data_IF_466594637293
#
_entry.id   IF_466594637293
#
_cell.length_a   1.000
_cell.length_b   1.000
_cell.length_c   1.000
_cell.angle_alpha   90.00
_cell.angle_beta   90.00
_cell.angle_gamma   90.00
#
_symmetry.space_group_name_H-M   'P 1'
#
loop_
_entity.id
_entity.type
_entity.pdbx_description
1 polymer ?
#
# COMPACT_ATOMS: atom_id res chain seq x y z
N UNK A 1 -42.00 -11.17 11.97
CA UNK A 1 -40.59 -12.14 10.64
C UNK A 1 -39.42 -11.05 11.17
N UNK A 2 -38.61 -11.90 11.48
CA UNK A 2 -37.42 -11.06 11.55
C UNK A 2 -36.19 -11.61 10.81
N UNK A 3 -35.83 -11.09 9.91
CA UNK A 3 -34.73 -11.53 8.82
C UNK A 3 -33.37 -11.04 9.31
N UNK A 4 -32.19 -11.79 9.21
CA UNK A 4 -30.60 -11.25 10.39
C UNK A 4 -29.91 -10.31 9.65
N UNK A 5 -30.14 -9.04 9.80
CA UNK A 5 -28.85 -8.11 9.83
C UNK A 5 -28.02 -8.45 10.23
N UNK A 6 -26.94 -9.18 9.38
CA UNK A 6 -25.85 -9.59 10.01
C UNK A 6 -24.85 -8.05 9.53
N UNK A 7 -24.64 -7.23 10.66
CA UNK A 7 -23.83 -6.27 10.62
C UNK A 7 -22.09 -7.23 11.00
N UNK A 8 -21.48 -7.09 9.88
CA UNK A 8 -20.19 -7.43 10.19
C UNK A 8 -19.51 -6.46 11.12
N UNK A 9 -19.33 -6.14 12.15
CA UNK A 9 -18.94 -5.46 13.20
C UNK A 9 -17.19 -6.11 13.28
N UNK A 10 -16.70 -5.11 12.24
CA UNK A 10 -14.97 -5.33 12.77
C UNK A 10 -14.90 -4.80 13.87
N UNK A 11 -14.10 -5.51 14.31
CA UNK A 11 -13.56 -5.31 16.13
C UNK A 11 -12.82 -4.49 16.33
N UNK A 12 -12.99 -2.93 16.38
CA UNK A 12 -11.83 -1.96 17.24
C UNK A 12 -10.88 -2.14 17.64
N UNK A 13 -9.12 -2.63 17.53
CA UNK A 13 -8.62 -2.47 18.35
C UNK A 13 -7.56 -1.78 17.83
N UNK A 14 -6.87 -0.48 18.27
CA UNK A 14 -5.53 -0.29 18.46
C UNK A 14 -5.55 1.40 19.05
N UNK A 15 -5.92 1.48 20.12
CA UNK A 15 -5.76 3.11 21.14
C UNK A 15 -4.72 3.87 21.27
N UNK A 16 -3.68 3.23 20.43
CA UNK A 16 -2.56 4.02 20.81
C UNK A 16 -1.69 5.10 20.02
N UNK A 17 -2.27 4.71 18.68
CA UNK A 17 -1.95 6.32 18.04
C UNK A 17 -1.87 7.39 17.80
N UNK A 18 -3.33 7.95 19.15
CA UNK A 18 -3.38 9.39 19.68
C UNK A 18 -2.59 10.26 19.92
N UNK A 19 -1.54 10.03 19.61
CA UNK A 19 -0.16 11.10 20.33
C UNK A 19 0.91 11.50 19.00
N UNK A 20 0.40 11.91 17.67
CA UNK A 20 0.84 13.11 16.90
C UNK A 20 -0.54 13.81 16.95
N UNK A 21 0.01 14.91 17.08
CA UNK A 21 -0.79 16.24 17.19
C UNK A 21 -1.29 16.53 15.60
N UNK A 22 -2.47 17.19 16.23
CA UNK A 22 -3.43 17.63 14.74
C UNK A 22 -2.38 18.26 13.93
N UNK A 23 -3.47 18.94 12.25
CA UNK A 23 -3.70 19.84 11.71
C UNK A 23 -2.00 20.18 10.71
N UNK A 24 -0.89 19.25 10.88
CA UNK A 24 -0.01 19.63 10.41
C UNK A 24 0.53 18.54 8.80
N UNK A 25 -0.13 19.24 7.71
CA UNK A 25 0.62 18.25 6.36
C UNK A 25 0.25 16.71 6.26
N UNK A 26 -1.01 16.38 5.30
CA UNK A 26 -1.35 15.85 4.93
C UNK A 26 -0.27 16.11 3.52
N UNK A 27 0.92 15.15 4.12
CA UNK A 27 1.84 14.83 2.98
C UNK A 27 1.27 14.54 2.08
N UNK A 28 1.73 14.59 0.53
CA UNK A 28 1.34 13.91 -0.59
C UNK A 28 2.01 12.79 -0.90
N UNK A 29 3.09 12.68 0.03
CA UNK A 29 3.94 11.56 0.22
C UNK A 29 2.88 10.07 1.07
N UNK A 30 3.40 8.57 0.20
CA UNK A 30 1.93 7.95 0.87
C UNK A 30 2.99 7.23 1.77
N UNK A 31 4.74 7.38 2.32
CA UNK A 31 5.17 6.51 3.47
C UNK A 31 5.94 8.11 4.14
N UNK A 32 6.24 7.90 5.05
CA UNK A 32 7.18 9.00 5.81
C UNK A 32 8.50 8.89 5.50
N UNK A 33 9.11 10.15 5.65
CA UNK A 33 10.35 10.79 4.74
C UNK A 33 11.50 9.59 5.38
N UNK A 34 12.59 9.17 4.20
CA UNK A 34 13.21 7.91 4.80
C UNK A 34 12.79 6.60 5.37
N UNK A 35 11.52 6.14 5.27
CA UNK A 35 10.71 4.72 5.41
C UNK A 35 11.69 4.03 4.08
N UNK A 36 12.62 3.19 5.28
CA UNK A 36 12.48 1.74 5.07
C UNK A 36 11.26 0.75 4.67
N UNK A 37 11.40 0.24 3.33
CA UNK A 37 10.40 -1.35 3.57
C UNK A 37 11.28 -2.20 3.86
N UNK A 38 10.03 -3.18 4.41
CA UNK A 38 10.94 -4.72 4.74
C UNK A 38 9.66 -5.62 3.83
N UNK A 39 8.66 -5.15 3.71
CA UNK A 39 7.96 -5.97 3.12
C UNK A 39 6.64 -4.96 2.24
N UNK A 40 6.26 -5.36 1.29
CA UNK A 40 5.24 -5.52 0.37
C UNK A 40 4.03 -5.99 -0.14
N UNK A 41 2.93 -6.43 0.33
CA UNK A 41 2.48 -7.42 -0.09
C UNK A 41 0.39 -7.23 -0.81
N UNK A 42 0.60 -6.97 -1.93
CA UNK A 42 -0.71 -7.20 -2.22
C UNK A 42 -1.19 -8.67 -2.49
N UNK A 43 -2.87 -8.76 -3.49
CA UNK A 43 -3.12 -9.50 -3.86
C UNK A 43 -2.22 -10.29 -4.51
N UNK A 44 -1.59 -10.09 -4.86
CA UNK A 44 -1.51 -10.88 -6.42
C UNK A 44 0.57 -11.22 -6.33
N UNK A 45 1.28 -10.48 -5.48
CA UNK A 45 2.29 -10.42 -5.11
C UNK A 45 2.91 -10.08 -3.96
N UNK A 46 3.82 -10.69 -3.14
CA UNK A 46 4.78 -10.64 -1.95
C UNK A 46 6.21 -9.88 -2.29
N UNK A 47 6.87 -8.99 -2.05
CA UNK A 47 7.74 -8.49 -2.03
C UNK A 47 8.84 -8.41 -0.67
N UNK A 48 9.29 -9.53 -0.09
CA UNK A 48 10.05 -9.14 0.97
C UNK A 48 11.75 -9.19 1.21
N UNK A 49 11.71 -8.05 2.51
CA UNK A 49 13.54 -7.82 2.08
C UNK A 49 13.96 -9.47 2.36
N UNK A 50 14.85 -9.38 2.32
CA UNK A 50 15.50 -10.76 3.23
C UNK A 50 17.22 -10.28 3.31
N UNK A 51 17.15 -9.93 4.93
CA UNK A 51 18.49 -9.65 5.61
C UNK A 51 19.34 -10.38 5.52
N UNK A 52 19.54 -11.74 5.29
CA UNK A 52 19.84 -13.11 5.67
C UNK A 52 20.70 -13.55 4.22
N UNK A 53 19.96 -13.08 3.01
CA UNK A 53 20.08 -13.71 1.58
C UNK A 53 21.27 -13.17 1.02
N UNK A 54 21.42 -14.10 -0.50
CA UNK A 54 22.23 -13.29 -1.02
C UNK A 54 21.81 -12.61 -2.31
N UNK A 55 20.43 -12.20 -2.09
CA UNK A 55 19.58 -11.66 -2.93
C UNK A 55 18.88 -10.77 -1.39
N UNK A 56 19.35 -9.18 -1.47
CA UNK A 56 18.63 -8.41 -0.75
C UNK A 56 16.52 -8.09 -0.93
N UNK A 57 16.02 -8.65 -1.73
CA UNK A 57 14.83 -8.45 -2.39
C UNK A 57 14.40 -9.98 -2.45
N UNK A 58 13.12 -10.69 -2.46
CA UNK A 58 12.32 -11.96 -3.07
C UNK A 58 11.23 -11.47 -2.84
N UNK A 59 11.01 -11.85 -4.51
CA UNK A 59 9.29 -12.04 -4.82
C UNK A 59 8.42 -13.06 -4.64
N UNK A 60 7.35 -13.20 -4.57
CA UNK A 60 6.37 -14.66 -3.98
C UNK A 60 5.00 -13.71 -4.63
N UNK A 61 4.40 -14.81 -6.09
CA UNK A 61 5.44 -15.98 -6.63
C UNK A 61 7.06 -15.63 -7.20
N UNK A 62 7.83 -16.49 -7.00
CA UNK A 62 9.33 -16.10 -7.45
C UNK A 62 8.74 -16.21 -9.36
N UNK A 63 9.60 -14.60 -9.49
CA UNK A 63 9.75 -14.67 -11.38
C UNK A 63 11.23 -14.57 -10.75
N UNK A 64 11.52 -15.59 -12.13
CA UNK A 64 12.86 -15.55 -12.67
C UNK A 64 13.20 -14.64 -13.55
N UNK A 65 12.09 -14.27 -14.29
CA UNK A 65 12.07 -12.46 -14.72
C UNK A 65 12.64 -11.54 -14.26
N UNK A 66 12.47 -11.07 -13.35
CA UNK A 66 12.84 -10.06 -12.51
C UNK A 66 14.00 -9.96 -11.91
N UNK A 67 14.72 -9.40 -12.60
CA UNK A 67 16.21 -8.69 -12.04
C UNK A 67 16.05 -8.12 -10.49
N UNK A 68 17.26 -8.37 -9.74
CA UNK A 68 17.31 -7.07 -8.36
C UNK A 68 17.12 -5.95 -8.84
N UNK A 69 17.80 -5.64 -9.32
CA UNK A 69 17.74 -3.75 -9.79
C UNK A 69 15.94 -3.42 -10.22
N UNK A 70 14.90 -4.21 -10.93
CA UNK A 70 13.68 -4.76 -10.91
C UNK A 70 12.95 -4.51 -9.17
N UNK A 71 13.44 -4.88 -8.36
CA UNK A 71 12.70 -5.30 -7.25
C UNK A 71 13.22 -4.20 -6.34
N UNK A 72 14.32 -3.74 -6.60
CA UNK A 72 14.58 -2.44 -5.56
C UNK A 72 13.80 -1.08 -6.28
N UNK A 73 14.01 -1.24 -7.85
CA UNK A 73 12.88 0.07 -8.67
C UNK A 73 11.89 0.00 -8.23
N UNK A 74 10.73 -1.09 -7.46
CA UNK A 74 9.63 -1.33 -7.31
C UNK A 74 9.37 -0.51 -6.10
N UNK A 75 10.72 -0.91 -5.17
CA UNK A 75 10.57 -0.26 -3.74
C UNK A 75 10.70 1.09 -3.31
N UNK A 76 11.48 0.94 -4.38
CA UNK A 76 11.78 3.04 -4.57
C UNK A 76 10.29 3.58 -5.03
N UNK A 77 9.93 3.06 -6.12
CA UNK A 77 8.51 4.18 -6.60
C UNK A 77 8.06 3.60 -5.79
N UNK A 78 7.36 2.83 -4.48
CA UNK A 78 6.68 3.15 -3.68
C UNK A 78 7.18 4.04 -2.36
N UNK A 79 8.50 4.42 -2.23
CA UNK A 79 9.20 5.39 -1.35
C UNK A 79 8.75 6.59 -1.73
N UNK A 80 8.96 6.86 -3.12
CA UNK A 80 8.88 7.90 -3.51
C UNK A 80 7.45 7.94 -4.03
N UNK A 81 6.98 7.24 -3.95
CA UNK A 81 5.17 7.35 -4.80
C UNK A 81 4.49 8.62 -3.78
N UNK A 82 4.45 9.94 -4.26
CA UNK A 82 3.92 11.01 -3.91
C UNK A 82 2.15 11.02 -4.60
N UNK A 83 1.25 11.57 -4.04
CA UNK A 83 -0.45 11.47 -4.08
C UNK A 83 0.03 13.51 -5.13
N UNK A 84 -1.08 13.01 -6.38
CA UNK A 84 -1.44 14.65 -7.13
C UNK A 84 -2.25 15.15 -5.88
N UNK A 85 -3.48 14.34 -4.98
CA UNK A 85 -4.35 15.16 -4.32
C UNK A 85 -4.63 14.00 -3.53
N UNK A 86 -4.93 14.48 -2.02
CA UNK A 86 -5.26 13.84 -1.11
C UNK A 86 -6.56 14.01 -0.59
N UNK A 87 -7.53 13.04 -0.48
CA UNK A 87 -9.21 13.10 0.03
C UNK A 87 -9.55 12.69 0.63
N UNK A 88 -11.05 12.87 1.37
CA UNK A 88 -11.45 11.50 2.62
C UNK A 88 -12.31 10.62 1.37
N UNK A 89 -12.39 9.56 1.84
CA UNK A 89 -13.17 8.65 0.80
C UNK A 89 -14.45 8.84 1.16
N UNK A 90 -15.51 8.49 0.29
CA UNK A 90 -16.82 8.84 0.20
C UNK A 90 -17.32 7.24 1.05
N UNK A 91 -18.64 7.52 2.26
CA UNK A 91 -19.03 6.64 2.34
C UNK A 91 -19.59 5.56 1.58
N UNK A 92 -19.38 4.66 2.04
CA UNK A 92 -19.71 3.03 0.85
C UNK A 92 -18.78 2.72 -0.23
N UNK A 93 -17.53 3.22 0.22
CA UNK A 93 -16.28 3.08 -1.43
C UNK A 93 -16.23 1.89 -0.83
N UNK A 94 -16.35 0.89 -2.41
CA UNK A 94 -15.94 -0.34 -2.68
C UNK A 94 -14.50 -0.71 -2.66
N UNK A 95 -13.99 -1.54 -1.92
CA UNK A 95 -12.21 -1.79 -2.07
C UNK A 95 -12.60 -2.99 -2.81
N UNK A 96 -11.44 -3.13 -4.17
CA UNK A 96 -11.60 -3.26 -5.16
C UNK A 96 -10.06 -4.75 -4.54
N UNK A 97 -8.86 -3.57 -4.01
CA UNK A 97 -7.81 -4.96 -3.50
C UNK A 97 -7.46 -4.54 -1.99
N UNK A 98 -6.55 -4.77 -1.59
CA UNK A 98 -5.76 -4.18 -0.10
C UNK A 98 -4.05 -4.47 -0.60
N UNK A 99 -3.48 -3.42 -0.81
CA UNK A 99 -2.25 -3.47 -0.21
C UNK A 99 -1.32 -3.31 1.31
N UNK A 100 -0.70 -4.74 2.30
CA UNK A 100 -0.19 -4.32 3.35
C UNK A 100 1.61 -3.64 3.04
N UNK A 101 1.88 -2.72 3.42
CA UNK A 101 3.08 -2.65 3.23
C UNK A 101 3.89 -2.25 4.95
N UNK A 102 5.25 -3.04 4.77
CA UNK A 102 5.66 -3.00 6.62
C UNK A 102 6.84 -2.13 6.32
N UNK A 103 7.14 -1.14 7.24
CA UNK A 103 8.46 -0.60 7.53
C UNK A 103 9.31 -1.29 8.39
N UNK A 104 10.39 -0.82 8.27
CA UNK A 104 11.25 -1.68 9.02
C UNK A 104 11.40 -0.46 10.49
N UNK A 105 11.37 0.74 10.03
CA UNK A 105 11.40 1.35 11.74
C UNK A 105 10.82 2.19 12.39
N UNK A 106 9.24 1.37 11.79
CA UNK A 106 7.91 1.52 12.77
C UNK A 106 7.81 0.30 13.06
N UNK A 107 7.32 0.14 14.70
CA UNK A 107 7.46 -1.13 15.63
C UNK A 107 6.72 -1.99 15.51
N UNK A 108 6.80 -2.58 14.30
CA UNK A 108 5.81 -3.68 13.58
C UNK A 108 4.67 -3.50 13.11
N UNK A 109 4.24 -1.99 12.54
CA UNK A 109 2.94 -1.39 12.67
C UNK A 109 3.40 -1.71 10.70
N UNK A 110 2.15 -2.26 9.88
CA UNK A 110 2.02 -2.58 8.35
C UNK A 110 0.95 -1.86 8.35
N UNK A 111 1.69 -0.67 7.19
CA UNK A 111 0.63 -0.03 6.47
C UNK A 111 -0.23 -0.62 5.84
N UNK A 112 -1.99 -0.72 6.05
CA UNK A 112 -2.66 -1.19 5.44
C UNK A 112 -3.01 0.08 4.28
N UNK A 113 -3.23 -0.19 2.94
CA UNK A 113 -4.08 0.69 1.75
C UNK A 113 -4.74 -0.17 1.47
N UNK A 114 -6.06 0.44 1.00
CA UNK A 114 -7.11 -0.18 0.60
C UNK A 114 -7.44 0.59 -0.97
N UNK A 115 -7.58 -0.45 -1.99
CA UNK A 115 -7.48 0.30 -3.71
C UNK A 115 -9.16 0.49 -3.40
N UNK A 116 -8.97 1.26 -3.96
CA UNK A 116 -10.79 1.40 -4.50
C UNK A 116 -11.01 2.32 -6.13
N UNK A 117 -11.77 2.42 -6.43
CA UNK A 117 -12.27 2.65 -7.57
C UNK A 117 -13.08 4.09 -7.65
N UNK A 118 -13.12 5.71 -8.05
CA UNK A 118 -14.09 6.58 -7.76
C UNK A 118 -13.89 7.41 -8.89
N UNK A 119 -15.12 7.57 -9.72
CA UNK A 119 -15.14 7.71 -11.08
C UNK A 119 -14.67 6.69 -11.95
N UNK A 120 -13.47 7.30 -12.73
CA UNK A 120 -12.52 7.03 -13.48
C UNK A 120 -10.72 6.88 -13.28
N UNK A 121 -10.63 7.25 -11.65
CA UNK A 121 -9.59 7.43 -10.61
C UNK A 121 -9.49 5.93 -9.75
N UNK A 122 -8.25 5.44 -9.94
CA UNK A 122 -7.98 4.74 -8.79
C UNK A 122 -7.40 5.43 -7.75
N UNK A 123 -7.87 5.06 -6.43
CA UNK A 123 -7.05 5.53 -5.12
C UNK A 123 -6.51 4.59 -4.14
N UNK A 124 -5.96 4.89 -4.09
CA UNK A 124 -5.08 4.25 -2.59
C UNK A 124 -5.49 4.64 -0.94
N UNK A 125 -6.63 4.43 -0.22
CA UNK A 125 -7.57 4.58 0.87
C UNK A 125 -5.86 3.71 1.92
N UNK A 126 -5.21 4.83 3.01
CA UNK A 126 -4.88 4.48 3.47
C UNK A 126 -5.69 3.70 4.68
N UNK A 127 -5.88 3.02 5.54
CA UNK A 127 -6.73 2.62 6.33
C UNK A 127 -6.77 3.29 7.80
N UNK A 128 -5.37 2.97 8.01
CA UNK A 128 -4.35 3.74 9.78
C UNK A 128 -5.13 5.64 9.33
N UNK A 129 -5.19 6.02 8.55
CA UNK A 129 -5.12 7.72 8.29
C UNK A 129 -6.80 8.06 7.82
N UNK A 130 -7.95 7.21 7.47
CA UNK A 130 -9.03 7.26 6.57
C UNK A 130 -8.49 7.81 5.38
N UNK A 131 -7.48 8.16 5.33
CA UNK A 131 -7.01 9.38 3.35
C UNK A 131 -6.83 8.03 2.50
N UNK A 132 -7.67 9.34 0.99
CA UNK A 132 -7.64 8.59 0.10
C UNK A 132 -6.84 9.09 -0.41
N UNK A 133 -5.50 8.53 -1.20
CA UNK A 133 -4.33 9.11 -2.94
C UNK A 133 -4.45 8.95 -3.64
N UNK A 134 -5.10 10.20 -4.31
CA UNK A 134 -4.96 9.69 -6.14
C UNK A 134 -3.32 10.03 -6.42
N UNK A 135 -2.98 8.89 -6.72
CA UNK A 135 -1.62 8.89 -7.67
C UNK A 135 -1.68 8.84 -9.36
N UNK A 136 -0.74 9.23 -10.11
CA UNK A 136 -1.13 9.49 -11.30
C UNK A 136 -1.03 8.20 -12.25
N UNK A 137 0.14 7.66 -11.15
CA UNK A 137 0.63 6.37 -11.45
C UNK A 137 0.07 5.04 -10.97
N UNK A 138 -0.62 5.20 -10.07
CA UNK A 138 -1.17 4.16 -9.29
C UNK A 138 -0.82 2.56 -9.65
N UNK A 139 -1.33 2.28 -11.08
CA UNK A 139 -1.58 0.81 -11.81
C UNK A 139 0.15 0.63 -12.11
N UNK A 140 0.91 0.80 -12.38
CA UNK A 140 2.37 0.99 -11.98
C UNK A 140 2.79 0.51 -10.90
N UNK A 141 2.11 1.19 -9.70
CA UNK A 141 2.86 0.96 -8.38
C UNK A 141 1.84 -0.24 -7.89
N UNK A 142 0.64 -0.86 -7.77
CA UNK A 142 0.10 -2.07 -7.61
C UNK A 142 0.63 -2.76 -9.08
N UNK A 143 1.02 -2.82 -10.09
CA UNK A 143 1.36 -4.06 -10.78
C UNK A 143 2.83 -4.89 -10.50
N UNK A 144 2.76 -6.17 -10.24
CA UNK A 144 3.66 -6.59 -9.97
C UNK A 144 4.74 -6.48 -10.75
N UNK A 145 6.32 -6.27 -9.89
CA UNK A 145 7.87 -6.37 -9.89
C UNK A 145 7.88 -7.19 -11.08
N UNK A 146 7.30 -7.06 -12.55
CA UNK A 146 7.61 -8.03 -13.47
C UNK A 146 8.45 -7.23 -14.44
N UNK A 147 9.42 -7.86 -15.50
CA UNK A 147 9.99 -7.25 -16.36
C UNK A 147 8.53 -6.42 -17.40
N UNK A 148 8.89 -5.47 -18.01
CA UNK A 148 7.92 -4.40 -18.51
C UNK A 148 7.70 -5.50 -19.75
N UNK A 149 5.73 -5.53 -19.83
CA UNK A 149 6.02 -6.23 -20.83
C UNK A 149 6.12 -5.32 -22.12
N UNK A 150 6.93 -5.54 -22.68
CA UNK A 150 7.20 -5.39 -24.39
C UNK A 150 5.55 -5.17 -25.20
N UNK A 151 4.76 -4.22 -25.31
CA UNK A 151 3.39 -4.99 -25.62
C UNK A 151 3.97 -4.91 -27.43
N UNK A 152 3.55 -6.32 -27.78
CA UNK A 152 3.90 -6.45 -29.42
C UNK A 152 4.04 -5.33 -30.44
#
# INVERSE_FOLDING_TARGET
IGIGDRLYLIKDLFPHLLLAAAETYVSPKLLPQNAELDLIQTAEWRLARMPDGPQVWQLTPADTASSMDHLIEKVDEWKYAEAQRVIKPPPGTVIDARVEVRLRDSDATAITFSVFKLQQSTLLLREDLGLAYDLPRIEALLAAPAAPKMRP
#
